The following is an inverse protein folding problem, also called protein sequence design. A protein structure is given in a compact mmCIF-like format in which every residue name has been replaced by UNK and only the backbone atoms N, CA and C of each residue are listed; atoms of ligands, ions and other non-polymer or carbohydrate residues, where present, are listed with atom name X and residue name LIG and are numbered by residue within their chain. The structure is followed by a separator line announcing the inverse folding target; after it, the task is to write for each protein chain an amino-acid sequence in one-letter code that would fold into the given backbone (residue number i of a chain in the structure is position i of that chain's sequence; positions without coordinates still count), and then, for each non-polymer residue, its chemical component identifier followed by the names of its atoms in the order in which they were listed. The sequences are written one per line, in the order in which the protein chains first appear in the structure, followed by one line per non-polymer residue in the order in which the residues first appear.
data_IF_814482879595
#
_entry.id   IF_814482879595
#
_cell.length_a   1.000
_cell.length_b   1.000
_cell.length_c   1.000
_cell.angle_alpha   90.00
_cell.angle_beta   90.00
_cell.angle_gamma   90.00
#
_symmetry.space_group_name_H-M   'P 1'
#
loop_
_entity.id
_entity.type
_entity.pdbx_description
1 polymer ?
#
# COMPACT_ATOMS: atom_id res chain seq x y z
N UNK A 1 9.66 -3.43 13.77
CA UNK A 1 9.83 -1.90 12.67
C UNK A 1 8.89 -1.20 13.11
N UNK A 2 8.79 -0.10 13.98
CA UNK A 2 7.40 0.99 13.54
C UNK A 2 7.72 1.74 12.86
N UNK A 3 7.90 0.75 11.41
CA UNK A 3 8.05 1.53 10.12
C UNK A 3 7.15 2.72 10.21
N UNK A 4 6.85 4.28 9.50
CA UNK A 4 5.83 5.00 9.48
C UNK A 4 4.28 4.24 8.41
N UNK A 5 3.25 4.67 9.04
CA UNK A 5 2.11 4.22 8.15
C UNK A 5 2.74 4.80 6.74
N UNK A 6 1.95 3.52 6.18
CA UNK A 6 2.12 3.72 4.11
C UNK A 6 1.46 5.22 3.89
N UNK A 7 2.16 5.69 2.84
CA UNK A 7 1.75 6.64 1.69
C UNK A 7 1.35 6.51 0.93
N UNK A 8 0.73 7.47 -0.10
CA UNK A 8 0.46 7.41 -1.64
C UNK A 8 1.82 7.47 -2.07
N UNK A 9 2.38 5.80 -3.16
CA UNK A 9 3.48 5.52 -4.30
C UNK A 9 3.85 4.38 -3.08
N UNK A 10 3.32 3.91 -1.87
CA UNK A 10 4.41 2.96 -1.64
C UNK A 10 4.13 1.89 -1.74
N UNK A 11 4.58 0.48 -1.87
CA UNK A 11 4.34 -0.75 -2.49
C UNK A 11 4.64 -1.13 -0.87
N UNK A 12 3.39 -2.33 -0.11
CA UNK A 12 2.91 -2.48 0.68
C UNK A 12 2.42 -3.88 0.62
N UNK A 13 2.28 -4.69 1.67
CA UNK A 13 1.42 -6.20 1.95
C UNK A 13 0.64 -5.93 2.74
N UNK A 14 -0.66 -5.74 2.03
CA UNK A 14 -1.92 -6.15 2.66
C UNK A 14 -1.75 -7.43 3.12
N UNK A 15 -1.73 -7.68 4.60
CA UNK A 15 -1.47 -9.06 5.21
C UNK A 15 -2.69 -9.76 5.71
N UNK A 16 -4.13 -8.74 5.47
CA UNK A 16 -5.64 -9.28 6.02
C UNK A 16 -6.13 -10.29 4.78
N UNK A 17 -5.89 -9.90 3.53
CA UNK A 17 -5.95 -9.85 2.04
C UNK A 17 -4.79 -11.14 1.42
N UNK A 18 -3.34 -11.32 2.19
CA UNK A 18 -2.51 -11.56 1.99
C UNK A 18 -1.85 -11.48 0.19
N UNK A 19 -1.79 -9.98 0.14
CA UNK A 19 -1.70 -9.62 -1.34
C UNK A 19 -0.47 -8.03 -1.29
N UNK A 20 -0.27 -8.18 -2.24
CA UNK A 20 0.75 -6.44 -2.52
C UNK A 20 0.26 -5.80 -3.54
N UNK A 21 0.27 -4.56 -2.81
CA UNK A 21 -0.41 -3.42 -3.77
C UNK A 21 0.51 -2.08 -3.26
N UNK A 22 0.25 -1.02 -4.45
CA UNK A 22 0.98 0.26 -4.68
C UNK A 22 -0.33 1.08 -3.90
N UNK A 23 0.15 1.73 -2.72
CA UNK A 23 -0.70 2.68 -2.04
C UNK A 23 -1.30 4.10 -3.25
N UNK A 24 -2.40 4.20 -3.37
CA UNK A 24 -2.87 5.46 -4.67
C UNK A 24 -3.33 6.30 -3.58
N UNK A 25 -3.86 6.55 -2.55
CA UNK A 25 -4.54 7.39 -2.06
C UNK A 25 -4.09 7.30 -0.06
N UNK A 26 -4.61 7.96 0.65
CA UNK A 26 -5.01 7.45 1.93
C UNK A 26 -5.70 8.62 2.47
N UNK A 27 -6.86 7.80 2.78
CA UNK A 27 -8.11 8.54 3.02
C UNK A 27 -8.34 8.96 4.78
N UNK A 28 -8.20 9.81 5.40
CA UNK A 28 -8.25 9.94 6.98
C UNK A 28 -7.16 9.42 7.74
N UNK A 29 -6.08 9.12 7.05
CA UNK A 29 -5.09 8.19 8.16
C UNK A 29 -5.04 7.16 8.09
N UNK A 30 -6.57 6.32 7.75
CA UNK A 30 -7.25 5.04 8.46
C UNK A 30 -7.87 4.20 6.84
N UNK A 31 -8.20 4.75 6.31
CA UNK A 31 -7.96 3.90 4.89
C UNK A 31 -7.09 3.97 3.50
N UNK A 32 -6.77 3.24 2.95
CA UNK A 32 -5.72 2.82 2.12
C UNK A 32 -6.39 2.52 0.88
N UNK A 33 -6.40 3.36 -0.43
CA UNK A 33 -7.05 3.18 -1.88
C UNK A 33 -5.70 2.05 -2.35
N UNK A 34 -6.00 0.81 -2.73
CA UNK A 34 -4.68 0.30 -3.20
C UNK A 34 -4.73 -0.38 -4.68
N UNK A 35 -3.78 -0.04 -5.33
CA UNK A 35 -3.90 -0.41 -7.02
C UNK A 35 -2.80 -1.69 -7.05
N UNK A 36 -3.04 -2.96 -7.70
CA UNK A 36 -1.94 -4.05 -7.53
C UNK A 36 -1.20 -3.93 -8.56
N UNK A 37 0.15 -4.30 -8.10
CA UNK A 37 1.03 -4.33 -8.89
C UNK A 37 1.15 -4.88 -10.28
N UNK A 38 -0.06 -5.75 -10.58
CA UNK A 38 -0.73 -6.02 -11.88
C UNK A 38 -2.04 -5.95 -11.95
N UNK A 39 -2.64 -6.08 -13.13
CA UNK A 39 -3.89 -5.67 -13.71
C UNK A 39 -4.51 -4.09 -13.05
N UNK A 40 -6.23 -4.03 -13.10
CA UNK A 40 -6.68 -2.79 -13.11
C UNK A 40 -7.91 -2.60 -11.80
N UNK A 41 -7.99 -3.33 -11.27
CA UNK A 41 -8.72 -3.66 -9.92
C UNK A 41 -8.16 -2.84 -9.01
N UNK A 42 -9.00 -1.41 -8.67
CA UNK A 42 -8.80 -0.91 -7.50
C UNK A 42 -9.25 -1.65 -6.30
N UNK A 43 -8.78 -1.78 -5.03
CA UNK A 43 -8.92 -2.44 -3.65
C UNK A 43 -9.40 -1.34 -2.77
N UNK A 44 -9.68 -1.56 -1.58
CA UNK A 44 -9.55 -0.92 0.01
C UNK A 44 -9.16 -1.38 0.53
N UNK A 45 -8.45 -0.71 1.68
CA UNK A 45 -8.03 -1.71 2.67
C UNK A 45 -8.34 -0.74 4.33
N UNK A 46 -8.83 -1.08 5.02
CA UNK A 46 -9.30 -0.44 6.02
C UNK A 46 -8.77 -0.39 7.96
N UNK A 47 -7.61 -1.32 7.47
CA UNK A 47 -6.89 -1.78 8.57
C UNK A 47 -5.00 -1.43 8.64
N UNK A 48 -5.00 -0.15 8.89
CA UNK A 48 -3.51 0.65 8.86
C UNK A 48 -2.33 -0.38 9.39
N UNK A 49 -3.17 -1.02 10.64
CA UNK A 49 -1.98 -1.70 11.39
C UNK A 49 -1.65 -3.36 10.98
N UNK A 50 -1.96 -3.75 9.62
CA UNK A 50 -2.15 -5.18 8.36
C UNK A 50 -1.21 -4.49 7.42
N UNK A 51 -1.14 -2.97 7.30
CA UNK A 51 -0.31 -2.92 6.42
C UNK A 51 1.04 -2.97 6.55
N UNK A 52 1.79 -3.84 5.62
CA UNK A 52 3.66 -3.86 5.74
C UNK A 52 3.86 -2.94 4.86
N UNK A 53 4.61 -2.06 4.82
CA UNK A 53 5.62 -1.14 4.11
C UNK A 53 6.65 -1.95 3.58
N UNK A 54 6.63 -2.12 2.23
CA UNK A 54 7.49 -3.28 1.04
C UNK A 54 8.61 -2.23 0.25
N UNK A 55 8.28 -1.25 -0.72
CA UNK A 55 9.22 -0.60 -0.63
C UNK A 55 8.40 1.01 -0.42
N UNK A 56 9.74 2.07 -0.37
CA UNK A 56 8.92 3.82 -0.23
C UNK A 56 8.70 3.79 -2.12
N UNK A 57 7.69 4.88 -2.24
CA UNK A 57 7.62 5.82 -3.53
C UNK A 57 8.42 5.67 -4.39
N UNK A 58 9.85 5.76 -3.62
CA UNK A 58 10.71 6.00 -4.82
C UNK A 58 11.49 4.82 -5.12
N UNK A 59 11.46 4.13 -4.64
CA UNK A 59 12.11 2.72 -4.64
C UNK A 59 11.20 1.84 -5.65
N UNK A 60 9.48 1.88 -5.41
CA UNK A 60 8.60 1.89 -6.16
C UNK A 60 8.46 2.12 -7.54
N UNK A 61 8.94 3.45 -7.67
CA UNK A 61 9.05 3.92 -9.45
C UNK A 61 10.07 3.46 -10.03
N UNK A 62 11.05 3.04 -9.23
CA UNK A 62 12.54 2.42 -10.17
C UNK A 62 11.85 1.17 -10.28
N UNK A 63 11.39 0.33 -9.94
CA UNK A 63 10.77 -0.95 -10.29
C UNK A 63 9.69 -0.88 -11.08
N UNK A 64 8.97 -0.40 -11.47
CA UNK A 64 7.94 -0.06 -12.45
C UNK A 64 7.88 0.29 -13.41
#
# INVERSE_FOLDING_TARGET
MSGRNPWAGDLVHDEEADRRGIATDVRGGTGWVLRPERGVERRTSERPGRLTLLASREETRERL
#
